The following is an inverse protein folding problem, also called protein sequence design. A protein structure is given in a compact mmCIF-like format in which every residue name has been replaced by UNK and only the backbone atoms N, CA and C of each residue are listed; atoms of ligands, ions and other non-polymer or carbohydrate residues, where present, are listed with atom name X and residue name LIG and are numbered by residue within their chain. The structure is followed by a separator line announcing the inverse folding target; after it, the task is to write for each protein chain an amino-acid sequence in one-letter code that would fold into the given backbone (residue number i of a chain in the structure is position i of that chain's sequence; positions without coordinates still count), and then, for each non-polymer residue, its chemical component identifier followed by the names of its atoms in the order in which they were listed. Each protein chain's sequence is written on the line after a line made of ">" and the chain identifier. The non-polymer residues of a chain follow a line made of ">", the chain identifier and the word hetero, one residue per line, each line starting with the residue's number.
data_IF_840147445704
#
_entry.id   IF_840147445704
#
_cell.length_a   1.000
_cell.length_b   1.000
_cell.length_c   1.000
_cell.angle_alpha   90.00
_cell.angle_beta   90.00
_cell.angle_gamma   90.00
#
_symmetry.space_group_name_H-M   'P 1'
#
loop_
_entity.id
_entity.type
_entity.pdbx_description
1 polymer ?
#
# COMPACT_ATOMS: atom_id res chain seq x y z
N UNK A 1 -26.43 5.33 11.78
CA UNK A 1 -25.01 5.45 12.62
C UNK A 1 -23.72 4.66 11.83
N UNK A 2 -23.17 5.73 10.98
CA UNK A 2 -21.83 4.98 9.81
C UNK A 2 -20.78 5.03 10.53
N UNK A 3 -20.10 3.63 11.58
CA UNK A 3 -19.23 2.98 11.87
C UNK A 3 -17.84 3.21 11.09
N UNK A 4 -17.46 4.76 10.87
CA UNK A 4 -16.01 4.12 10.09
C UNK A 4 -15.13 4.63 11.17
N UNK A 5 -14.27 3.52 11.82
CA UNK A 5 -13.12 3.50 13.05
C UNK A 5 -11.79 3.21 12.01
N UNK A 6 -11.42 3.97 11.79
CA UNK A 6 -10.11 3.81 11.08
C UNK A 6 -9.37 5.04 11.49
N UNK A 7 -8.56 5.01 12.35
CA UNK A 7 -7.64 6.07 13.34
C UNK A 7 -6.45 6.10 12.38
N UNK A 8 -5.28 6.13 11.88
CA UNK A 8 -4.38 6.64 12.12
C UNK A 8 -3.78 8.03 12.23
N UNK A 9 -3.08 7.74 13.29
CA UNK A 9 -2.28 9.70 14.05
C UNK A 9 -1.17 9.26 13.05
N UNK A 10 -0.59 10.88 12.68
CA UNK A 10 0.05 10.91 11.92
C UNK A 10 1.72 11.11 12.70
N UNK A 11 1.60 10.29 13.40
CA UNK A 11 2.94 9.59 13.95
C UNK A 11 3.61 7.96 13.61
N UNK A 12 2.81 7.57 12.81
CA UNK A 12 2.87 5.54 12.39
C UNK A 12 3.82 5.62 10.99
N UNK A 13 3.96 6.49 10.36
CA UNK A 13 4.88 6.08 9.29
C UNK A 13 6.19 6.41 10.32
N UNK A 14 6.64 5.27 10.05
CA UNK A 14 8.06 4.59 11.15
C UNK A 14 9.13 5.57 10.70
N UNK A 15 9.10 6.75 11.45
CA UNK A 15 10.21 7.60 11.18
C UNK A 15 12.08 6.56 11.57
N UNK A 16 12.25 5.34 10.80
CA UNK A 16 12.95 4.77 10.91
C UNK A 16 13.96 4.18 10.24
N UNK A 17 15.15 4.55 10.06
CA UNK A 17 16.54 3.53 9.29
C UNK A 17 16.20 1.98 9.66
N UNK A 18 16.05 1.36 8.53
CA UNK A 18 16.10 0.22 8.27
C UNK A 18 14.84 -0.57 7.29
N UNK A 19 15.50 -0.18 5.80
CA UNK A 19 14.56 0.05 4.69
C UNK A 19 14.07 -1.69 3.75
N UNK A 20 15.03 -2.56 4.67
CA UNK A 20 15.47 -3.81 3.63
C UNK A 20 13.77 -4.74 4.15
N UNK A 21 13.85 -4.90 5.63
CA UNK A 21 13.04 -5.97 5.77
C UNK A 21 11.48 -5.46 5.96
N UNK A 22 11.00 -4.60 6.17
CA UNK A 22 9.95 -4.32 6.00
C UNK A 22 9.26 -4.62 4.37
N UNK A 23 10.12 -4.64 3.39
CA UNK A 23 9.27 -4.65 2.48
C UNK A 23 8.92 -5.67 1.82
N UNK A 24 9.74 -7.23 2.07
CA UNK A 24 9.45 -8.28 2.11
C UNK A 24 8.04 -9.07 2.71
N UNK A 25 8.15 -8.02 3.92
CA UNK A 25 6.65 -8.16 5.06
C UNK A 25 5.13 -7.47 4.12
N UNK A 26 5.85 -6.94 3.03
CA UNK A 26 4.65 -6.26 1.96
C UNK A 26 4.40 -7.25 0.92
N UNK A 27 4.97 -7.88 0.49
CA UNK A 27 4.93 -8.84 -0.59
C UNK A 27 3.63 -9.71 -0.55
N UNK A 28 3.05 -10.16 -0.98
CA UNK A 28 1.50 -11.01 -1.06
C UNK A 28 0.52 -10.22 -0.31
N UNK A 29 0.89 -8.74 0.17
CA UNK A 29 -0.10 -7.85 0.80
C UNK A 29 -1.27 -8.11 -0.54
N UNK A 30 -2.38 -8.37 0.06
CA UNK A 30 -3.83 -7.32 -0.98
C UNK A 30 -3.79 -5.70 -1.01
N UNK A 31 -3.82 -5.70 -2.17
CA UNK A 31 -3.32 -3.87 -2.39
C UNK A 31 -5.68 -3.43 -2.79
N UNK A 32 -5.97 -2.67 -1.97
CA UNK A 32 -7.29 -2.17 -2.16
C UNK A 32 -7.40 -0.60 -2.31
N UNK A 33 -8.64 -0.37 -3.36
CA UNK A 33 -8.27 1.02 -3.30
C UNK A 33 -9.83 1.77 -2.34
N UNK A 34 -9.98 2.92 -2.57
CA UNK A 34 -11.01 3.61 -1.70
C UNK A 34 -12.24 2.97 -2.09
N UNK A 35 -12.49 2.42 -2.72
CA UNK A 35 -13.96 2.12 -3.39
C UNK A 35 -14.00 0.22 -2.93
N UNK A 36 -12.98 0.13 -1.93
CA UNK A 36 -12.79 -1.34 -2.13
C UNK A 36 -12.75 -2.51 -2.80
N UNK A 37 -12.23 -1.73 -4.05
CA UNK A 37 -11.83 -2.69 -5.01
C UNK A 37 -10.60 -3.49 -5.06
N UNK A 38 -10.22 -4.34 -5.16
CA UNK A 38 -8.98 -5.14 -5.05
C UNK A 38 -8.19 -4.84 -6.47
N UNK A 39 -7.20 -4.11 -6.36
CA UNK A 39 -6.24 -4.18 -7.50
C UNK A 39 -5.14 -5.40 -7.59
N UNK A 40 -5.15 -6.00 -6.50
CA UNK A 40 -4.49 -7.21 -6.69
C UNK A 40 -3.63 -7.47 -5.71
N UNK A 41 -2.43 -8.22 -5.71
CA UNK A 41 -1.55 -8.25 -4.28
C UNK A 41 -0.08 -7.80 -4.81
N UNK A 42 0.57 -7.19 -3.50
CA UNK A 42 2.54 -6.55 -3.77
C UNK A 42 2.63 -7.63 -4.46
N UNK A 43 3.51 -8.10 -5.57
CA UNK A 43 4.27 -8.62 -6.23
C UNK A 43 5.94 -8.48 -5.64
N UNK A 44 5.94 -7.00 -6.12
CA UNK A 44 7.56 -6.28 -5.73
C UNK A 44 7.38 -4.79 -5.08
N UNK A 45 8.76 -4.68 -4.72
CA UNK A 45 8.59 -2.73 -4.84
C UNK A 45 9.99 -2.68 -5.62
N UNK A 46 9.63 -1.38 -6.23
CA UNK A 46 10.82 -0.70 -6.87
C UNK A 46 11.36 0.63 -6.39
N UNK A 47 12.13 0.55 -5.92
CA UNK A 47 13.05 1.70 -5.70
C UNK A 47 13.92 2.64 -6.97
N UNK A 48 13.24 3.85 -7.34
CA UNK A 48 13.19 4.39 -8.30
C UNK A 48 14.81 5.37 -8.09
N UNK A 49 15.16 5.43 -7.39
CA UNK A 49 16.23 6.64 -6.25
C UNK A 49 15.52 7.81 -5.80
N UNK A 50 14.29 8.37 -6.25
CA UNK A 50 13.57 9.45 -6.08
C UNK A 50 12.15 8.65 -5.03
N UNK A 51 11.52 8.05 -5.15
CA UNK A 51 10.76 7.07 -4.74
C UNK A 51 10.13 5.74 -4.99
N UNK A 52 9.77 4.98 -3.89
CA UNK A 52 9.42 3.48 -3.77
C UNK A 52 7.89 3.40 -4.60
N UNK A 53 8.18 2.13 -5.59
CA UNK A 53 6.66 1.96 -5.79
C UNK A 53 6.39 0.70 -5.59
N UNK A 54 4.98 0.47 -5.25
CA UNK A 54 4.63 -0.94 -5.27
C UNK A 54 3.89 -1.18 -6.68
N UNK A 55 4.75 -2.98 -7.20
CA UNK A 55 4.42 -3.67 -7.94
C UNK A 55 2.93 -4.73 -7.71
N UNK A 56 2.09 -4.16 -8.06
CA UNK A 56 0.82 -5.10 -7.21
C UNK A 56 -0.17 -5.58 -8.66
N UNK A 57 0.39 -7.01 -8.79
CA UNK A 57 -0.17 -7.93 -9.61
C UNK A 57 -1.81 -8.27 -9.07
N UNK A 58 -2.85 -7.84 -10.09
CA UNK A 58 -4.24 -8.69 -10.19
C UNK A 58 -4.67 -8.67 -11.42
N UNK A 59 -5.44 -8.50 -12.00
CA UNK A 59 -5.90 -8.59 -13.50
C UNK A 59 -5.57 -8.00 -14.45
N UNK A 60 -4.86 -6.83 -13.91
CA UNK A 60 -3.43 -6.14 -14.47
C UNK A 60 -2.80 -5.66 -13.63
N UNK A 61 -1.03 -5.25 -14.58
CA UNK A 61 -0.35 -4.97 -12.91
C UNK A 61 -0.09 -3.28 -13.26
N UNK A 62 -0.26 -3.03 -11.69
CA UNK A 62 -0.48 -1.55 -11.26
C UNK A 62 1.00 -1.05 -10.40
N UNK A 63 1.32 0.04 -10.60
CA UNK A 63 2.62 1.02 -10.11
C UNK A 63 2.30 1.79 -9.74
N UNK A 64 1.84 1.91 -8.56
CA UNK A 64 1.39 2.24 -7.06
C UNK A 64 2.25 2.79 -5.99
N UNK A 65 2.21 4.54 -6.65
CA UNK A 65 3.47 4.89 -5.55
C UNK A 65 3.78 4.86 -3.87
N UNK A 66 4.48 4.12 -3.56
CA UNK A 66 4.49 4.00 -2.26
C UNK A 66 4.45 5.13 -1.17
N UNK A 67 4.17 6.14 -1.44
CA UNK A 67 3.94 7.45 -0.77
C UNK A 67 2.33 8.46 -0.48
N UNK A 68 2.41 8.98 0.63
CA UNK A 68 1.25 9.81 0.58
C UNK A 68 1.21 11.15 -0.65
N UNK A 69 0.33 11.02 -1.39
CA UNK A 69 -1.56 10.79 -0.78
C UNK A 69 -2.05 9.66 -1.58
N UNK A 70 -0.75 8.67 -2.62
CA UNK A 70 -1.58 7.78 -2.66
C UNK A 70 -1.37 6.06 -1.91
N UNK A 71 -0.23 6.27 -1.14
CA UNK A 71 -0.24 5.09 -0.12
C UNK A 71 -1.69 5.81 1.18
N UNK A 72 -2.72 5.69 1.72
CA UNK A 72 -3.33 5.60 2.58
C UNK A 72 -3.35 5.12 3.81
N UNK A 73 -3.02 3.77 3.62
CA UNK A 73 -2.79 3.01 5.09
C UNK A 73 -2.18 1.30 4.79
N UNK A 74 -1.52 1.09 5.91
CA UNK A 74 -0.99 -0.73 5.56
C UNK A 74 -1.23 -1.28 6.45
N UNK A 75 -2.13 -2.29 6.67
CA UNK A 75 -2.58 -3.16 7.66
C UNK A 75 -1.78 -4.75 7.43
N UNK A 76 -0.35 -4.54 8.42
CA UNK A 76 0.04 -6.27 8.30
C UNK A 76 -0.84 -7.22 8.95
N UNK A 77 -1.60 -6.67 10.12
CA UNK A 77 -2.75 -8.08 10.68
C UNK A 77 -3.56 -8.50 9.61
N UNK A 78 -4.30 -7.39 8.79
CA UNK A 78 -4.84 -8.01 8.12
C UNK A 78 -4.96 -9.03 6.77
N UNK A 79 -3.30 -8.09 6.26
CA UNK A 79 -2.41 -8.15 5.25
C UNK A 79 -3.02 -7.44 3.76
N UNK A 80 -3.46 -6.50 3.96
CA UNK A 80 -3.88 -5.37 3.34
C UNK A 80 -3.29 -4.17 3.23
N UNK A 81 -3.23 -3.51 1.99
CA UNK A 81 -2.68 -1.73 1.81
C UNK A 81 -4.19 -1.35 1.36
N UNK A 82 -4.46 -0.02 1.89
CA UNK A 82 -5.02 0.73 1.20
C UNK A 82 -4.36 1.63 0.58
N UNK A 83 -5.22 1.58 -0.54
CA UNK A 83 -4.35 2.96 -1.87
C UNK A 83 -5.32 3.73 -2.20
N UNK A 84 -4.97 5.02 -2.33
CA UNK A 84 -5.51 5.76 -3.64
C UNK A 84 -5.27 6.23 -5.03
N UNK A 85 -5.55 4.97 -5.37
CA UNK A 85 -5.15 4.72 -7.00
C UNK A 85 -6.62 3.72 -8.08
N UNK A 86 -6.33 4.44 -8.82
CA UNK A 86 -7.66 4.15 -9.80
C UNK A 86 -7.20 2.90 -10.45
N UNK A 87 -8.30 1.85 -10.47
CA UNK A 87 -8.61 0.55 -11.15
C UNK A 87 -8.05 0.92 -12.22
N UNK A 88 -8.19 1.77 -13.64
CA UNK A 88 -8.01 2.22 -14.67
C UNK A 88 -6.33 2.36 -15.14
N UNK A 89 -5.86 2.52 -14.05
CA UNK A 89 -4.33 3.51 -14.29
C UNK A 89 -3.68 2.27 -14.48
#
# INVERSE_FOLDING_TARGET
>A
MIGIDVYIEKSQLPKLKKGEHYWEDLIGLEVVNRSNFVLGKVQNLMDTGANHVLIVQGEKEHWVPYIEPFLCEVNIEKQQILVDWDESF
#
